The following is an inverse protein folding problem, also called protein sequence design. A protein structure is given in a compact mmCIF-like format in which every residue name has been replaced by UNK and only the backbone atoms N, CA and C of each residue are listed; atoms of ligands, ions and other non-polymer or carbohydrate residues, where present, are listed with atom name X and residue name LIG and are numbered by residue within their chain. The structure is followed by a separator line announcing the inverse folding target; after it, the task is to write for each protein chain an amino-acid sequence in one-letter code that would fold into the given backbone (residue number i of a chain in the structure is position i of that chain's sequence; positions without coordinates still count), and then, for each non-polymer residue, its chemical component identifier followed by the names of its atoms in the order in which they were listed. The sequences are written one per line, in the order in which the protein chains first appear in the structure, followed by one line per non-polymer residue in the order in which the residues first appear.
data_IF_267021007362
#
_entry.id   IF_267021007362
#
_cell.length_a   1.000
_cell.length_b   1.000
_cell.length_c   1.000
_cell.angle_alpha   90.00
_cell.angle_beta   90.00
_cell.angle_gamma   90.00
#
_symmetry.space_group_name_H-M   'P 1'
#
loop_
_entity.id
_entity.type
_entity.pdbx_description
1 polymer ?
#
# COMPACT_ATOMS: atom_id res chain seq x y z
N UNK A 1 35.24 -43.87 -20.86
CA UNK A 1 33.79 -44.14 -21.94
C UNK A 1 32.86 -45.06 -21.19
N UNK A 2 31.27 -44.48 -21.45
CA UNK A 2 30.18 -44.79 -21.08
C UNK A 2 29.71 -45.94 -20.31
N UNK A 3 28.92 -46.23 -18.93
CA UNK A 3 27.76 -46.49 -18.78
C UNK A 3 27.19 -48.22 -19.07
N UNK A 4 26.26 -48.77 -18.06
CA UNK A 4 25.55 -47.81 -17.38
C UNK A 4 25.05 -49.17 -16.44
N UNK A 5 24.39 -48.96 -15.21
CA UNK A 5 23.74 -49.37 -14.17
C UNK A 5 22.81 -50.58 -14.97
N UNK A 6 22.24 -51.65 -14.19
CA UNK A 6 20.38 -51.56 -14.08
C UNK A 6 20.09 -52.75 -12.48
N UNK A 7 19.45 -52.75 -11.41
CA UNK A 7 18.72 -53.26 -10.95
C UNK A 7 18.21 -54.93 -10.58
N UNK A 8 18.11 -54.89 -9.07
CA UNK A 8 18.06 -55.45 -8.20
C UNK A 8 16.32 -56.08 -9.24
N UNK A 9 15.75 -57.84 -8.52
CA UNK A 9 14.35 -57.74 -8.73
C UNK A 9 13.96 -57.84 -7.49
N UNK A 10 12.90 -57.25 -7.12
CA UNK A 10 11.48 -57.54 -5.63
C UNK A 10 10.74 -58.70 -6.03
N UNK A 11 10.95 -59.67 -6.45
CA UNK A 11 10.62 -61.27 -6.83
C UNK A 11 10.30 -61.92 -6.25
N UNK A 12 10.96 -62.39 -4.96
CA UNK A 12 11.39 -63.32 -3.98
C UNK A 12 10.28 -63.26 -2.94
N UNK A 13 9.94 -61.84 -2.47
CA UNK A 13 9.00 -61.61 -1.71
C UNK A 13 7.32 -61.75 -2.48
N UNK A 14 7.31 -61.78 -3.31
CA UNK A 14 6.08 -62.06 -3.80
C UNK A 14 6.02 -63.70 -3.99
N UNK A 15 7.33 -64.31 -4.32
CA UNK A 15 6.94 -65.51 -4.62
C UNK A 15 7.06 -66.12 -3.23
N UNK A 16 7.53 -65.66 -2.08
CA UNK A 16 7.40 -66.44 -0.68
C UNK A 16 6.00 -66.34 -0.56
N UNK A 17 5.45 -64.87 -0.80
CA UNK A 17 3.65 -65.21 -0.16
C UNK A 17 3.08 -65.85 -0.86
N UNK A 18 3.17 -65.62 -2.07
CA UNK A 18 1.98 -66.82 -2.71
C UNK A 18 2.46 -68.35 -2.29
N UNK A 19 3.58 -68.69 -2.56
CA UNK A 19 3.62 -69.78 -1.72
C UNK A 19 3.17 -70.79 -0.45
N UNK A 20 3.33 -69.13 0.60
CA UNK A 20 2.67 -69.40 1.73
C UNK A 20 1.01 -69.39 1.74
N UNK A 21 0.34 -69.04 0.86
CA UNK A 21 -1.01 -68.80 1.04
C UNK A 21 -1.62 -69.80 -0.07
N UNK A 22 -1.08 -70.95 -1.11
CA UNK A 22 -0.45 -71.86 -1.89
C UNK A 22 -0.24 -72.73 -0.43
N UNK A 23 0.46 -72.67 0.30
CA UNK A 23 0.23 -73.94 0.87
C UNK A 23 -0.89 -74.05 2.32
N UNK A 24 -1.26 -72.60 2.67
CA UNK A 24 -2.38 -72.56 3.54
C UNK A 24 -3.78 -73.13 3.33
N UNK A 25 -4.04 -72.89 1.69
CA UNK A 25 -5.03 -73.28 0.69
C UNK A 25 -5.40 -74.62 0.73
N UNK A 26 -4.15 -75.16 0.98
CA UNK A 26 -3.63 -76.74 0.30
C UNK A 26 -3.96 -77.04 1.43
N UNK A 27 -3.78 -77.09 2.89
CA UNK A 27 -3.73 -77.50 4.17
C UNK A 27 -5.65 -77.36 4.39
N UNK A 28 -6.06 -76.38 4.14
CA UNK A 28 -7.79 -76.26 4.12
C UNK A 28 -8.71 -77.13 3.37
N UNK A 29 -8.09 -77.54 2.48
CA UNK A 29 -8.58 -78.39 1.16
C UNK A 29 -8.58 -79.70 1.39
N UNK A 30 -7.40 -79.94 2.81
CA UNK A 30 -7.42 -81.76 3.08
C UNK A 30 -8.93 -82.31 3.36
N UNK A 31 -9.10 -83.32 3.35
CA UNK A 31 -10.33 -84.09 3.33
C UNK A 31 -10.40 -84.41 5.15
N UNK A 32 -11.68 -83.94 5.62
CA UNK A 32 -11.63 -84.14 6.72
C UNK A 32 -10.98 -85.67 7.86
N UNK A 33 -11.55 -86.65 6.90
CA UNK A 33 -11.21 -88.01 7.09
C UNK A 33 -9.58 -88.21 7.41
N UNK A 34 -8.57 -87.40 7.20
CA UNK A 34 -6.99 -87.52 7.36
C UNK A 34 -6.60 -86.11 8.53
N UNK A 35 -7.77 -85.34 8.74
CA UNK A 35 -7.67 -84.40 9.95
C UNK A 35 -7.75 -85.23 11.03
N UNK A 36 -8.59 -86.19 11.45
CA UNK A 36 -8.37 -87.17 12.55
C UNK A 36 -7.74 -87.90 12.66
N UNK A 37 -6.07 -88.54 12.53
CA UNK A 37 -5.15 -89.34 12.13
C UNK A 37 -4.23 -88.04 12.76
N UNK A 38 -4.31 -86.85 12.41
CA UNK A 38 -3.45 -85.77 12.77
C UNK A 38 -4.12 -85.66 14.46
N UNK A 39 -4.77 -85.76 14.86
CA UNK A 39 -5.42 -85.62 16.31
C UNK A 39 -5.00 -86.70 17.07
N UNK A 40 -4.47 -87.60 16.71
CA UNK A 40 -3.92 -89.13 17.44
C UNK A 40 -2.49 -89.26 17.44
N UNK A 41 -1.86 -88.03 16.30
CA UNK A 41 -0.80 -88.36 16.90
C UNK A 41 -0.29 -87.58 17.71
N UNK A 42 0.43 -87.34 18.86
CA UNK A 42 0.33 -86.91 19.91
C UNK A 42 1.99 -85.71 19.59
N UNK A 43 1.32 -84.54 20.30
CA UNK A 43 1.82 -83.67 20.76
C UNK A 43 3.85 -83.24 19.29
N UNK A 44 3.59 -82.86 18.80
CA UNK A 44 4.29 -81.39 18.74
C UNK A 44 3.64 -80.52 17.69
N UNK A 45 2.39 -80.83 17.55
CA UNK A 45 1.92 -79.96 16.36
C UNK A 45 1.28 -78.46 16.21
N UNK A 46 0.76 -78.15 17.83
CA UNK A 46 0.47 -77.36 17.79
C UNK A 46 1.09 -75.89 18.18
N UNK A 47 2.63 -76.30 18.17
CA UNK A 47 3.41 -75.32 18.11
C UNK A 47 4.11 -74.61 16.99
N UNK A 48 3.75 -75.39 16.09
CA UNK A 48 3.90 -74.64 14.12
C UNK A 48 2.67 -73.69 13.94
N UNK A 49 1.52 -74.47 14.14
CA UNK A 49 0.26 -73.75 13.93
C UNK A 49 0.15 -72.32 14.92
N UNK A 50 0.30 -72.51 15.96
CA UNK A 50 0.20 -70.96 16.99
C UNK A 50 1.06 -70.00 16.51
N UNK A 51 2.31 -69.41 16.17
CA UNK A 51 3.14 -69.20 15.02
C UNK A 51 2.71 -68.23 14.38
N UNK A 52 1.99 -68.93 13.37
CA UNK A 52 1.35 -67.58 12.44
C UNK A 52 0.09 -66.75 12.96
N UNK A 53 -0.53 -67.67 13.78
CA UNK A 53 -1.85 -66.34 14.57
C UNK A 53 -0.90 -65.31 15.22
N UNK A 54 -0.29 -65.52 15.81
CA UNK A 54 0.89 -64.48 16.69
C UNK A 54 0.88 -63.70 16.15
N UNK A 55 1.70 -63.88 14.53
CA UNK A 55 2.35 -62.79 13.86
C UNK A 55 1.13 -61.73 13.29
N UNK A 56 0.29 -62.64 12.44
CA UNK A 56 -0.87 -61.69 12.35
C UNK A 56 -1.31 -60.97 13.83
N UNK A 57 -1.60 -60.94 14.09
CA UNK A 57 -2.80 -60.59 15.74
C UNK A 57 -1.48 -59.10 15.79
N UNK A 58 0.06 -58.88 15.52
CA UNK A 58 0.44 -58.25 16.15
C UNK A 58 0.51 -57.14 14.85
N UNK A 59 0.43 -57.39 13.49
CA UNK A 59 0.45 -56.71 12.45
C UNK A 59 -0.42 -56.00 12.20
N UNK A 60 -1.63 -56.11 13.19
CA UNK A 60 -2.79 -55.38 12.99
C UNK A 60 -2.77 -53.83 13.50
N UNK A 61 -2.07 -53.60 14.45
CA UNK A 61 -1.78 -52.13 15.21
C UNK A 61 -1.30 -51.15 14.98
N UNK A 62 -0.03 -51.81 13.49
CA UNK A 62 1.14 -51.23 13.30
C UNK A 62 1.03 -50.71 12.04
N UNK A 63 0.23 -51.39 11.09
CA UNK A 63 -0.81 -51.25 9.99
C UNK A 63 -1.81 -49.95 10.09
N UNK A 64 -2.73 -49.93 11.20
CA UNK A 64 -3.57 -49.52 11.39
C UNK A 64 -3.19 -47.77 11.51
N UNK A 65 -1.98 -48.02 12.79
CA UNK A 65 -1.19 -46.95 12.77
C UNK A 65 -0.48 -45.64 11.45
N UNK A 66 0.30 -46.60 11.07
CA UNK A 66 0.21 -45.84 9.56
C UNK A 66 -0.71 -45.95 8.94
N UNK A 67 -1.76 -46.32 8.63
CA UNK A 67 -2.43 -45.51 7.79
C UNK A 67 -3.15 -44.61 8.36
N UNK A 68 -3.29 -44.34 10.07
CA UNK A 68 -4.04 -42.87 10.35
C UNK A 68 -3.03 -42.29 10.34
N UNK A 69 -1.71 -42.52 10.64
CA UNK A 69 -0.63 -41.49 10.33
C UNK A 69 -0.65 -40.72 8.91
N UNK A 70 -0.73 -41.78 7.41
CA UNK A 70 -0.80 -41.40 6.30
C UNK A 70 -1.89 -40.93 5.67
N UNK A 71 -3.20 -41.10 6.51
CA UNK A 71 -4.32 -39.73 6.28
C UNK A 71 -4.54 -38.65 7.25
N UNK A 72 -4.07 -38.75 8.63
CA UNK A 72 -3.45 -37.66 8.92
C UNK A 72 -2.13 -36.71 8.60
N UNK A 73 -1.59 -37.47 7.47
CA UNK A 73 -0.63 -36.46 6.48
C UNK A 73 -0.96 -35.54 5.53
N UNK A 74 -2.37 -36.88 4.96
CA UNK A 74 -3.10 -36.07 4.17
C UNK A 74 -3.91 -34.88 4.02
N UNK A 75 -4.74 -35.12 5.63
CA UNK A 75 -5.37 -34.06 6.04
C UNK A 75 -4.66 -33.08 6.50
N UNK A 76 -3.63 -32.89 6.88
CA UNK A 76 -2.67 -31.78 7.36
C UNK A 76 -2.31 -31.20 6.56
N UNK A 77 -1.61 -32.11 5.07
CA UNK A 77 -1.50 -30.91 3.91
C UNK A 77 -2.45 -30.15 3.14
N UNK A 78 -3.58 -30.78 3.03
CA UNK A 78 -5.08 -30.24 2.62
C UNK A 78 -5.73 -29.02 3.58
N UNK A 79 -5.25 -29.48 4.79
CA UNK A 79 -5.87 -28.36 5.82
C UNK A 79 -4.40 -27.05 5.36
N UNK A 80 -3.28 -27.56 5.97
CA UNK A 80 -2.43 -26.50 5.18
C UNK A 80 -2.33 -25.36 3.81
N UNK A 81 -2.93 -26.60 2.74
CA UNK A 81 -3.47 -25.46 1.64
C UNK A 81 -4.65 -24.68 1.81
N UNK A 82 -5.39 -24.92 2.43
CA UNK A 82 -6.91 -24.27 2.65
C UNK A 82 -6.26 -23.34 3.86
N UNK A 83 -5.70 -22.96 5.27
CA UNK A 83 -4.79 -22.02 5.42
C UNK A 83 -4.08 -20.98 5.06
N UNK A 84 -3.47 -21.59 4.29
CA UNK A 84 -2.70 -20.69 3.16
C UNK A 84 -3.59 -19.62 2.57
N UNK A 85 -4.58 -20.32 2.03
CA UNK A 85 -5.43 -19.52 0.75
C UNK A 85 -6.35 -18.59 1.83
N UNK A 86 -6.40 -19.13 2.66
CA UNK A 86 -7.49 -17.81 3.51
C UNK A 86 -6.50 -16.90 4.09
N UNK A 87 -5.31 -17.38 4.80
CA UNK A 87 -4.32 -16.57 5.30
C UNK A 87 -3.97 -15.50 3.50
N UNK A 88 -3.98 -16.01 2.24
CA UNK A 88 -3.79 -14.70 1.15
C UNK A 88 -5.08 -13.94 1.22
N UNK A 89 -6.31 -14.60 1.43
CA UNK A 89 -7.11 -14.07 1.29
C UNK A 89 -7.50 -12.78 2.17
N UNK A 90 -7.39 -13.49 3.70
CA UNK A 90 -7.61 -12.57 4.79
C UNK A 90 -6.15 -11.42 4.33
N UNK A 91 -5.10 -11.31 3.93
CA UNK A 91 -3.76 -10.36 4.00
C UNK A 91 -4.63 -9.40 2.84
N UNK A 92 -5.11 -9.64 1.86
CA UNK A 92 -5.86 -9.21 0.45
C UNK A 92 -7.23 -8.11 0.80
N UNK A 93 -7.77 -8.63 2.04
CA UNK A 93 -9.00 -8.01 2.76
C UNK A 93 -8.32 -6.47 3.51
N UNK A 94 -7.58 -7.28 4.49
CA UNK A 94 -6.80 -6.37 5.65
C UNK A 94 -6.12 -5.14 4.45
N UNK A 95 -5.34 -5.48 3.46
CA UNK A 95 -4.54 -4.08 2.59
C UNK A 95 -5.67 -3.65 2.27
N UNK A 96 -7.12 -4.11 2.10
CA UNK A 96 -7.68 -3.11 0.89
C UNK A 96 -8.74 -2.40 2.54
N UNK A 97 -8.41 -3.09 3.22
CA UNK A 97 -9.33 -1.92 4.29
C UNK A 97 -8.27 -0.74 5.07
N UNK A 98 -7.10 -1.41 5.04
CA UNK A 98 -6.37 0.01 5.10
C UNK A 98 -5.85 1.15 4.19
N UNK A 99 -6.15 1.22 2.87
CA UNK A 99 -6.03 1.48 1.89
C UNK A 99 -7.66 2.57 2.04
N UNK A 100 -8.31 2.02 2.32
CA UNK A 100 -9.98 2.75 2.55
C UNK A 100 -9.79 3.46 3.56
N UNK A 101 -9.38 3.03 4.96
CA UNK A 101 -8.89 3.77 6.00
C UNK A 101 -8.14 4.97 5.44
N UNK A 102 -7.23 4.51 5.24
CA UNK A 102 -6.19 5.77 4.93
C UNK A 102 -6.79 6.88 3.57
N UNK A 103 -7.24 6.31 2.75
CA UNK A 103 -8.31 7.29 2.12
C UNK A 103 -9.13 8.00 2.57
N UNK A 104 -10.21 7.04 4.06
CA UNK A 104 -10.80 7.89 4.34
C UNK A 104 -10.23 9.31 5.34
N UNK A 105 -9.24 8.94 6.02
CA UNK A 105 -8.52 10.08 7.03
C UNK A 105 -8.28 11.15 5.76
N UNK A 106 -7.52 11.13 5.15
CA UNK A 106 -7.24 11.74 3.69
C UNK A 106 -8.18 12.69 3.61
N UNK A 107 -9.41 12.31 2.83
CA UNK A 107 -10.63 13.10 2.58
C UNK A 107 -11.31 13.56 3.68
N UNK A 108 -11.33 13.04 4.90
CA UNK A 108 -11.68 14.03 6.16
C UNK A 108 -11.04 14.98 6.37
N UNK A 109 -9.39 14.69 6.42
CA UNK A 109 -8.62 16.21 6.45
C UNK A 109 -9.01 17.37 5.38
N UNK A 110 -9.12 16.52 4.01
CA UNK A 110 -9.64 18.22 2.83
C UNK A 110 -10.81 18.28 3.44
N UNK A 111 -11.94 17.64 3.93
CA UNK A 111 -13.48 18.37 3.90
C UNK A 111 -13.00 19.37 5.00
N UNK A 112 -12.24 18.83 6.05
CA UNK A 112 -12.33 20.31 7.09
C UNK A 112 -11.39 21.17 6.87
N UNK A 113 -10.43 21.19 6.28
CA UNK A 113 -10.01 22.01 5.84
C UNK A 113 -10.69 23.05 4.74
N UNK A 114 -11.38 22.17 3.97
CA UNK A 114 -12.43 23.05 2.67
C UNK A 114 -13.37 23.74 3.73
N UNK A 115 -13.75 23.61 5.01
CA UNK A 115 -14.45 24.38 6.01
C UNK A 115 -13.88 25.79 6.89
N UNK A 116 -12.58 25.24 6.63
CA UNK A 116 -12.09 25.94 7.88
C UNK A 116 -11.63 27.03 6.98
N UNK A 117 -11.40 27.02 5.63
CA UNK A 117 -10.75 28.44 4.63
C UNK A 117 -11.97 28.92 4.15
N UNK A 118 -12.68 29.19 4.48
CA UNK A 118 -14.38 29.58 4.10
C UNK A 118 -14.57 30.52 2.78
N UNK A 119 -13.52 30.62 1.49
CA UNK A 119 -13.82 30.48 0.09
C UNK A 119 -14.27 29.19 -1.04
N UNK A 120 -14.37 29.94 -2.44
CA UNK A 120 -14.90 29.02 -2.82
C UNK A 120 -14.08 27.97 -3.30
N UNK A 121 -13.58 26.76 -3.08
CA UNK A 121 -13.10 25.68 -3.31
C UNK A 121 -13.57 24.35 -3.73
N UNK A 122 -12.97 24.05 -4.73
CA UNK A 122 -13.15 22.26 -5.67
C UNK A 122 -12.34 21.24 -4.82
N UNK A 123 -12.74 20.37 -4.87
CA UNK A 123 -12.28 18.73 -4.33
C UNK A 123 -11.95 18.33 -6.20
N UNK A 124 -10.54 17.88 -6.10
CA UNK A 124 -10.22 17.30 -7.20
C UNK A 124 -9.16 16.22 -6.73
N UNK A 125 -9.28 14.86 -7.89
CA UNK A 125 -8.27 13.82 -7.86
C UNK A 125 -7.78 13.76 -8.66
N UNK A 126 -6.28 13.52 -8.46
CA UNK A 126 -4.88 13.31 -9.16
C UNK A 126 -5.28 12.09 -10.18
N UNK A 127 -4.90 12.15 -11.77
CA UNK A 127 -5.41 10.78 -12.52
C UNK A 127 -4.15 10.66 -13.13
N UNK A 128 -3.35 11.89 -13.20
CA UNK A 128 -2.16 11.17 -13.73
C UNK A 128 -1.18 12.20 -13.04
N UNK A 129 0.18 12.09 -13.97
CA UNK A 129 1.67 13.08 -12.98
C UNK A 129 2.51 12.67 -14.66
N UNK A 130 3.35 13.52 -15.04
CA UNK A 130 4.24 13.72 -16.12
C UNK A 130 5.21 12.90 -15.53
N UNK A 131 5.90 12.12 -15.53
CA UNK A 131 7.13 11.07 -15.33
C UNK A 131 8.11 11.83 -15.90
N UNK A 132 8.39 13.02 -16.89
CA UNK A 132 9.87 13.66 -17.66
C UNK A 132 10.23 14.34 -17.06
N UNK A 133 11.83 14.92 -17.38
CA UNK A 133 12.50 15.79 -16.39
C UNK A 133 12.82 16.74 -16.73
N UNK A 134 11.86 17.19 -17.90
CA UNK A 134 11.08 18.99 -17.99
C UNK A 134 10.68 19.33 -17.65
N UNK A 135 9.00 19.06 -16.88
CA UNK A 135 7.43 19.21 -16.25
C UNK A 135 7.40 18.85 -15.02
N UNK A 136 7.51 19.65 -14.11
CA UNK A 136 6.70 18.83 -13.32
C UNK A 136 5.11 19.11 -13.12
N UNK A 137 4.19 18.29 -13.88
CA UNK A 137 2.98 18.65 -13.99
C UNK A 137 2.26 17.14 -13.54
N UNK A 138 0.86 17.52 -13.01
CA UNK A 138 0.03 16.82 -12.19
C UNK A 138 -1.15 17.26 -13.06
N UNK A 139 -2.04 16.11 -13.44
CA UNK A 139 -3.54 16.27 -14.14
C UNK A 139 -4.49 15.90 -13.12
N UNK A 140 -5.39 16.86 -13.14
CA UNK A 140 -6.93 16.54 -12.16
C UNK A 140 -7.99 15.92 -13.33
N UNK A 141 -8.83 14.97 -12.37
CA UNK A 141 -10.15 14.69 -12.81
C UNK A 141 -11.53 15.98 -13.03
N UNK A 142 -10.77 17.10 -12.98
CA UNK A 142 -11.80 18.39 -12.79
C UNK A 142 -11.18 19.17 -13.83
N UNK A 143 -12.25 19.87 -14.46
CA UNK A 143 -11.92 21.22 -15.87
C UNK A 143 -12.75 22.47 -15.78
N UNK A 144 -13.27 22.67 -16.93
CA UNK A 144 -13.89 23.72 -17.28
C UNK A 144 -15.68 23.66 -16.75
N UNK A 145 -15.37 22.56 -17.03
CA UNK A 145 -16.93 21.67 -16.27
C UNK A 145 -17.43 22.27 -15.10
N UNK A 146 -16.63 21.95 -14.72
CA UNK A 146 -16.48 21.98 -13.08
C UNK A 146 -15.78 23.84 -12.47
N UNK A 147 -15.96 24.74 -13.47
CA UNK A 147 -15.75 25.56 -13.17
C UNK A 147 -13.88 26.00 -12.96
N UNK A 148 -13.24 25.71 -13.33
CA UNK A 148 -11.52 25.07 -13.04
C UNK A 148 -10.92 26.39 -14.14
N UNK A 149 -10.39 26.95 -13.97
CA UNK A 149 -9.57 27.97 -14.80
C UNK A 149 -8.20 28.15 -15.31
N UNK A 150 -7.17 28.09 -15.97
CA UNK A 150 -6.18 28.80 -15.69
C UNK A 150 -5.44 29.62 -14.78
N UNK A 151 -4.50 29.92 -13.75
CA UNK A 151 -3.81 30.91 -12.97
C UNK A 151 -4.33 30.22 -11.36
N UNK A 152 -5.57 29.07 -11.19
CA UNK A 152 -6.19 28.90 -10.28
C UNK A 152 -5.22 27.90 -9.64
N UNK A 153 -5.22 28.28 -8.28
CA UNK A 153 -4.09 28.26 -6.97
C UNK A 153 -4.70 26.17 -6.65
N UNK A 154 -3.64 25.48 -6.32
CA UNK A 154 -4.03 24.14 -6.03
C UNK A 154 -3.11 23.63 -4.82
N UNK A 155 -3.82 23.47 -3.66
CA UNK A 155 -2.84 23.29 -2.70
C UNK A 155 -3.90 21.94 -1.70
N UNK A 156 -3.24 21.41 -0.46
CA UNK A 156 -3.33 20.44 0.01
C UNK A 156 -3.61 21.62 1.74
N UNK A 157 -4.51 20.76 2.97
CA UNK A 157 -4.30 21.20 4.16
C UNK A 157 -2.96 21.05 4.55
N UNK A 158 -1.66 19.96 3.94
CA UNK A 158 -0.46 20.67 4.37
C UNK A 158 -0.06 22.22 3.69
N UNK A 159 -0.15 21.85 2.22
CA UNK A 159 -0.28 23.53 2.08
C UNK A 159 -0.08 23.47 0.46
N UNK A 160 1.09 24.38 -0.28
CA UNK A 160 0.07 24.74 -1.68
C UNK A 160 1.34 23.32 -2.72
N UNK A 161 0.74 23.48 -3.52
CA UNK A 161 0.73 22.17 -4.37
C UNK A 161 1.05 22.83 -6.18
N UNK A 162 0.72 23.96 -6.41
CA UNK A 162 0.94 24.48 -7.33
C UNK A 162 -0.11 25.36 -8.13
N UNK A 163 0.03 25.91 -9.33
CA UNK A 163 -0.94 26.46 -10.25
C UNK A 163 -1.29 25.61 -10.79
N UNK A 164 -2.92 26.21 -11.57
CA UNK A 164 -3.50 25.18 -13.00
C UNK A 164 -3.25 26.07 -14.03
N UNK A 165 -2.21 25.78 -15.38
CA UNK A 165 -1.73 26.13 -16.23
C UNK A 165 -2.69 25.91 -17.74
N UNK A 166 -3.39 24.95 -17.63
CA UNK A 166 -4.05 24.44 -18.82
C UNK A 166 -5.31 23.94 -18.32
N UNK A 167 -6.22 24.28 -19.13
CA UNK A 167 -7.83 23.12 -18.61
C UNK A 167 -8.46 22.35 -20.00
N UNK A 168 -9.08 21.60 -19.98
CA UNK A 168 -9.93 21.04 -20.57
C UNK A 168 -11.49 21.00 -20.46
N UNK A 169 -12.15 20.55 -20.90
CA UNK A 169 -13.76 20.35 -20.35
C UNK A 169 -13.73 19.73 -19.14
N UNK A 170 -12.97 18.48 -19.38
CA UNK A 170 -13.21 17.09 -18.00
C UNK A 170 -11.75 16.99 -17.11
N UNK A 171 -10.56 17.90 -17.55
CA UNK A 171 -9.46 17.53 -16.80
C UNK A 171 -8.59 19.02 -17.04
N UNK A 172 -7.83 19.11 -15.70
CA UNK A 172 -6.82 20.15 -15.66
C UNK A 172 -5.97 19.88 -15.39
N UNK A 173 -4.36 20.23 -16.03
CA UNK A 173 -2.84 20.46 -15.71
C UNK A 173 -2.42 21.53 -14.83
N UNK A 174 -1.88 21.02 -13.68
CA UNK A 174 -1.15 21.84 -12.83
C UNK A 174 -0.07 21.88 -12.78
N UNK A 175 0.76 22.66 -12.64
CA UNK A 175 2.39 22.82 -12.86
C UNK A 175 2.96 22.98 -11.20
N UNK A 176 3.68 21.96 -10.73
CA UNK A 176 3.82 22.13 -9.38
C UNK A 176 4.69 23.15 -8.93
N UNK A 177 4.89 23.56 -7.87
CA UNK A 177 6.03 24.45 -6.83
C UNK A 177 7.24 24.07 -7.54
N UNK A 178 7.34 22.76 -7.70
CA UNK A 178 8.73 22.30 -8.06
C UNK A 178 9.05 22.31 -9.52
N UNK A 179 8.28 22.79 -10.20
CA UNK A 179 8.65 23.13 -11.55
C UNK A 179 9.17 24.54 -11.49
N UNK A 180 10.55 24.56 -12.70
CA UNK A 180 10.91 25.80 -12.76
C UNK A 180 10.33 27.01 -13.53
N UNK A 181 8.94 26.81 -14.50
CA UNK A 181 8.67 27.00 -14.87
C UNK A 181 7.00 27.74 -13.87
N UNK A 182 7.28 27.63 -13.26
CA UNK A 182 6.00 27.87 -11.71
C UNK A 182 6.92 29.16 -11.00
N UNK A 183 6.12 30.23 -10.68
CA UNK A 183 6.49 31.30 -10.14
C UNK A 183 5.39 32.01 -9.36
N UNK A 184 5.33 31.75 -7.45
CA UNK A 184 4.27 31.80 -6.41
C UNK A 184 4.96 32.75 -5.55
N UNK A 185 4.22 33.94 -5.93
CA UNK A 185 4.73 34.89 -4.77
C UNK A 185 4.86 34.68 -3.22
N UNK A 186 5.74 34.60 -2.63
CA UNK A 186 6.36 34.11 -1.30
C UNK A 186 6.73 35.18 -0.19
N UNK A 187 6.31 34.94 1.23
CA UNK A 187 7.08 35.89 2.14
C UNK A 187 7.42 35.03 3.17
N UNK A 188 9.03 35.04 3.23
CA UNK A 188 8.96 34.71 4.55
C UNK A 188 8.61 35.28 6.28
N UNK A 189 7.82 33.81 6.10
CA UNK A 189 6.62 34.46 8.03
C UNK A 189 7.20 35.21 8.91
N UNK A 190 8.29 34.83 9.30
CA UNK A 190 9.32 35.94 10.35
C UNK A 190 9.01 36.95 10.30
N UNK A 191 10.22 37.19 9.04
CA UNK A 191 10.93 38.89 8.80
C UNK A 191 10.06 39.19 7.74
N UNK A 192 8.84 38.76 7.44
CA UNK A 192 8.05 39.32 6.59
C UNK A 192 8.72 40.07 5.04
N UNK A 193 9.92 39.21 4.73
CA UNK A 193 10.46 39.63 3.56
C UNK A 193 9.51 39.26 2.54
N UNK A 194 9.44 39.74 1.56
CA UNK A 194 8.78 38.88 0.21
C UNK A 194 9.77 38.62 -0.80
N UNK A 195 9.46 37.53 -1.82
CA UNK A 195 10.34 37.27 -2.86
C UNK A 195 9.04 36.46 -3.49
N UNK A 196 9.94 35.46 -5.01
CA UNK A 196 9.17 34.35 -5.64
C UNK A 196 9.78 33.03 -5.34
N UNK A 197 8.68 32.47 -5.11
CA UNK A 197 9.45 30.90 -5.16
C UNK A 197 9.22 30.04 -6.25
N UNK A 198 10.05 29.79 -6.76
CA UNK A 198 9.99 28.94 -8.46
C UNK A 198 11.03 27.46 -8.37
N UNK A 199 10.16 26.71 -9.03
CA UNK A 199 11.30 25.53 -9.03
C UNK A 199 12.31 25.20 -9.63
N UNK A 200 13.51 24.38 -9.02
CA UNK A 200 14.76 24.35 -9.85
C UNK A 200 14.76 22.66 -10.52
N UNK A 201 15.39 22.59 -11.31
CA UNK A 201 15.70 21.72 -12.23
C UNK A 201 15.99 20.37 -11.42
N UNK A 202 16.77 20.90 -10.39
CA UNK A 202 16.78 19.35 -9.70
C UNK A 202 15.17 18.89 -8.80
N UNK A 203 14.45 19.42 -8.78
CA UNK A 203 13.13 19.45 -8.45
C UNK A 203 12.91 19.80 -6.27
N UNK A 204 14.00 20.74 -6.24
CA UNK A 204 14.21 21.77 -4.90
C UNK A 204 12.90 23.01 -5.39
N UNK A 205 12.76 23.50 -4.62
CA UNK A 205 12.39 25.05 -4.60
C UNK A 205 13.36 25.90 -3.92
N UNK A 206 13.44 27.32 -4.66
CA UNK A 206 14.00 28.51 -4.05
C UNK A 206 13.37 29.69 -4.00
N UNK A 207 13.42 30.35 -3.23
CA UNK A 207 13.08 31.64 -2.79
C UNK A 207 13.89 32.57 -3.37
N UNK A 208 13.43 33.61 -4.49
CA UNK A 208 14.12 34.80 -5.02
C UNK A 208 13.46 36.14 -4.59
N UNK A 209 14.29 36.70 -5.00
CA UNK A 209 14.24 38.68 -4.62
C UNK A 209 14.40 39.03 -3.30
N UNK A 210 14.90 38.21 -2.19
CA UNK A 210 14.97 38.01 -0.94
C UNK A 210 15.67 39.72 -0.65
N UNK A 211 15.52 41.02 0.22
CA UNK A 211 16.10 41.89 0.18
C UNK A 211 17.22 41.39 0.68
N UNK A 212 18.78 42.22 0.41
CA UNK A 212 19.98 42.09 0.89
C UNK A 212 20.51 42.11 2.61
N UNK A 213 19.48 43.30 2.84
CA UNK A 213 19.06 43.57 4.37
C UNK A 213 18.69 42.31 5.24
N UNK A 214 17.96 41.64 4.59
CA UNK A 214 16.76 40.78 5.30
C UNK A 214 17.84 39.98 5.98
N UNK A 215 17.14 39.56 7.54
CA UNK A 215 17.33 38.60 8.31
C UNK A 215 16.92 37.41 8.50
N UNK A 216 16.69 36.97 6.98
CA UNK A 216 16.05 35.52 6.75
C UNK A 216 17.22 34.95 7.12
N UNK A 217 17.07 33.26 7.18
CA UNK A 217 17.51 32.21 8.21
C UNK A 217 17.16 31.31 7.38
N UNK A 218 18.35 30.17 7.91
CA UNK A 218 17.65 28.59 7.61
C UNK A 218 16.92 27.98 8.86
N UNK A 219 16.03 27.22 8.59
CA UNK A 219 14.70 27.03 9.61
C UNK A 219 13.25 27.86 9.64
N UNK A 220 13.43 29.09 9.10
CA UNK A 220 12.77 29.86 8.77
C UNK A 220 11.57 29.62 7.37
N UNK A 221 9.99 29.31 8.00
CA UNK A 221 9.13 29.52 6.81
C UNK A 221 8.74 30.24 5.81
N UNK A 222 8.28 29.91 4.85
CA UNK A 222 7.81 30.51 3.91
C UNK A 222 6.80 30.10 3.51
N UNK A 223 5.44 31.18 3.24
CA UNK A 223 3.82 30.88 2.92
C UNK A 223 3.38 31.81 1.90
N UNK A 224 2.38 31.76 1.14
CA UNK A 224 2.10 32.56 0.57
C UNK A 224 1.85 34.17 0.53
N UNK A 225 2.34 34.94 -0.28
CA UNK A 225 2.19 36.70 -0.04
C UNK A 225 0.65 36.53 0.42
N UNK A 226 -0.18 36.42 -1.00
CA UNK A 226 -1.58 36.69 -1.15
C UNK A 226 -1.18 38.17 -1.88
N UNK A 227 -0.43 38.21 -2.42
CA UNK A 227 -0.60 39.79 -3.82
C UNK A 227 -0.43 39.36 -4.77
N UNK A 228 -0.51 37.96 -5.57
CA UNK A 228 -0.16 37.49 -6.92
C UNK A 228 -0.37 36.25 -7.05
N UNK A 229 -1.56 35.60 -7.21
CA UNK A 229 -1.37 34.33 -8.23
C UNK A 229 -2.36 33.11 -7.67
N UNK A 230 -3.38 33.94 -7.48
CA UNK A 230 -4.84 32.82 -7.18
C UNK A 230 -4.68 32.75 -5.68
N UNK A 231 -3.81 32.29 -4.93
CA UNK A 231 -3.43 31.84 -4.03
C UNK A 231 -3.93 32.93 -1.97
N UNK A 232 -4.80 32.87 -1.40
CA UNK A 232 -4.77 33.36 -0.10
C UNK A 232 -3.78 33.65 0.78
N UNK A 233 -3.38 34.72 1.59
CA UNK A 233 -2.17 34.84 2.11
C UNK A 233 -1.75 33.63 3.33
N UNK A 234 -0.98 32.78 3.57
CA UNK A 234 -0.53 32.53 4.68
C UNK A 234 -0.30 30.92 4.38
N UNK A 235 -0.48 30.34 2.99
CA UNK A 235 -0.52 28.79 2.73
C UNK A 235 1.06 28.33 2.57
N UNK A 236 1.68 27.36 3.09
CA UNK A 236 2.50 27.24 3.16
C UNK A 236 3.23 26.69 2.15
N UNK A 237 5.01 27.03 1.84
CA UNK A 237 5.18 27.01 0.44
C UNK A 237 6.52 25.72 0.59
N UNK A 238 6.94 26.14 1.90
CA UNK A 238 8.00 25.06 2.20
C UNK A 238 8.68 26.00 3.26
N UNK A 239 10.38 25.70 3.79
CA UNK A 239 11.07 25.87 4.80
C UNK A 239 12.73 26.23 4.33
N UNK A 240 13.34 27.19 4.57
CA UNK A 240 14.78 28.07 4.09
C UNK A 240 15.72 26.84 4.41
N UNK A 241 15.74 26.09 3.76
CA UNK A 241 17.56 25.15 4.17
C UNK A 241 18.80 26.12 4.30
N UNK A 242 19.21 26.79 3.01
CA UNK A 242 20.06 27.67 2.59
C UNK A 242 20.05 28.48 2.34
N UNK A 243 20.83 30.05 2.18
CA UNK A 243 20.80 31.44 1.74
C UNK A 243 22.32 31.49 0.86
N UNK A 244 21.66 31.99 -0.19
CA UNK A 244 22.73 32.19 -0.72
C UNK A 244 22.72 34.04 -1.63
N UNK A 245 23.95 34.80 -1.31
CA UNK A 245 24.26 35.87 -2.85
C UNK A 245 24.35 35.59 -3.98
N UNK A 246 23.29 36.29 -4.19
CA UNK A 246 23.46 36.09 -6.09
C UNK A 246 24.54 36.89 -6.22
N UNK A 247 25.53 36.30 -7.14
CA UNK A 247 27.02 36.83 -7.59
C UNK A 247 27.21 38.35 -7.69
N UNK A 248 26.27 38.40 -8.52
CA UNK A 248 25.77 39.85 -9.29
C UNK A 248 24.45 40.90 -8.13
N UNK A 249 23.96 40.28 -7.84
CA UNK A 249 22.69 40.79 -7.81
C UNK A 249 22.43 41.83 -6.15
N UNK A 250 21.49 42.43 -6.15
CA UNK A 250 20.85 43.45 -4.90
C UNK A 250 20.36 42.60 -4.16
N UNK A 251 19.82 41.21 -4.56
CA UNK A 251 19.33 40.18 -3.69
C UNK A 251 19.80 38.88 -3.21
N UNK A 252 19.08 38.73 -2.60
CA UNK A 252 19.51 37.26 -1.76
C UNK A 252 18.59 36.13 -2.27
N UNK A 253 19.10 34.81 -2.29
CA UNK A 253 18.12 33.69 -2.52
C UNK A 253 18.30 32.91 -1.70
N UNK A 254 16.89 32.13 -0.97
CA UNK A 254 17.13 31.39 -0.41
C UNK A 254 16.57 29.47 -1.06
N UNK A 255 17.19 28.46 -0.78
CA UNK A 255 16.71 26.90 -0.97
C UNK A 255 16.04 26.43 -0.04
N UNK A 256 14.83 26.54 -0.91
CA UNK A 256 13.52 25.52 -0.08
C UNK A 256 13.20 24.02 -0.12
N UNK A 257 13.13 23.37 0.78
CA UNK A 257 12.41 22.18 0.92
C UNK A 257 11.12 22.38 1.39
N UNK A 258 10.03 22.34 0.02
CA UNK A 258 8.76 22.20 -0.56
C UNK A 258 8.17 21.40 1.10
N UNK A 259 6.66 22.14 1.44
CA UNK A 259 6.21 21.48 2.63
C UNK A 259 5.34 19.98 1.91
N UNK A 260 4.89 20.00 0.56
CA UNK A 260 4.25 19.45 -0.12
C UNK A 260 4.99 18.71 -1.29
N UNK A 261 5.14 17.28 -0.61
CA UNK A 261 5.79 16.30 -2.17
C UNK A 261 4.74 16.19 -3.11
N UNK A 262 4.26 16.95 -3.92
CA UNK A 262 3.49 16.96 -5.18
C UNK A 262 3.55 16.01 -6.34
N UNK A 263 4.64 14.79 -5.99
CA UNK A 263 4.88 13.68 -6.71
C UNK A 263 4.09 12.68 -5.92
N UNK A 264 3.21 12.89 -4.87
CA UNK A 264 2.60 11.61 -3.83
C UNK A 264 1.11 12.26 -3.53
N UNK A 265 0.86 13.78 -3.99
CA UNK A 265 -0.83 14.14 -3.87
C UNK A 265 -1.14 13.16 -4.54
N UNK A 266 -2.49 12.93 -3.85
CA UNK A 266 -3.86 11.92 -4.42
C UNK A 266 -5.35 12.97 -4.36
N UNK A 267 -5.02 13.50 -3.26
CA UNK A 267 -6.37 14.82 -3.05
C UNK A 267 -5.70 16.04 -3.10
N UNK A 268 -6.75 16.98 -4.13
CA UNK A 268 -6.25 18.27 -3.68
C UNK A 268 -7.26 19.13 -3.65
N UNK A 269 -7.45 20.58 -3.08
CA UNK A 269 -8.13 21.75 -3.48
C UNK A 269 -7.91 22.58 -4.37
N UNK A 270 -8.77 23.05 -5.17
CA UNK A 270 -8.53 23.96 -6.25
C UNK A 270 -9.40 25.27 -5.35
N UNK A 271 -8.70 26.33 -5.75
CA UNK A 271 -9.49 27.63 -5.28
C UNK A 271 -9.40 28.62 -6.31
N UNK A 272 -10.89 28.60 -6.52
CA UNK A 272 -12.16 29.34 -7.12
C UNK A 272 -11.96 30.70 -7.14
N UNK A 273 -11.99 31.15 -5.87
CA UNK A 273 -12.28 32.34 -5.57
C UNK A 273 -11.27 32.94 -4.00
N UNK A 274 -10.64 33.96 -3.89
CA UNK A 274 -10.23 34.39 -2.88
C UNK A 274 -11.51 35.13 -2.22
N UNK A 275 -11.77 34.59 -1.36
CA UNK A 275 -12.98 34.77 -0.32
C UNK A 275 -12.10 36.05 0.39
N UNK A 276 -12.22 37.42 0.07
CA UNK A 276 -11.82 38.45 1.19
C UNK A 276 -12.89 38.47 1.80
N UNK A 277 -13.03 38.26 3.33
CA UNK A 277 -13.94 38.38 3.88
C UNK A 277 -14.42 39.92 4.21
N UNK A 278 -15.88 39.83 3.01
CA UNK A 278 -16.56 41.19 2.64
C UNK A 278 -16.25 42.31 4.13
N UNK A 279 -16.06 43.46 4.60
CA UNK A 279 -16.45 43.96 5.94
C UNK A 279 -17.57 43.91 6.58
N UNK A 280 -18.95 43.60 5.64
CA UNK A 280 -20.05 43.62 6.32
C UNK A 280 -20.40 42.12 7.41
N UNK A 281 -19.22 41.29 7.28
CA UNK A 281 -19.42 40.10 8.62
C UNK A 281 -19.20 40.57 9.44
N UNK A 282 -18.64 41.63 9.77
CA UNK A 282 -17.90 42.19 11.02
C UNK A 282 -18.99 43.13 11.85
N UNK A 283 -19.93 43.27 11.59
CA UNK A 283 -20.96 44.33 11.74
C UNK A 283 -22.16 43.73 12.50
N UNK A 284 -22.24 41.90 12.48
CA UNK A 284 -23.22 41.26 13.17
C UNK A 284 -23.70 41.37 14.60
N UNK A 285 -23.14 42.29 15.05
CA UNK A 285 -23.07 42.98 16.62
C UNK A 285 -25.04 42.06 17.11
N UNK A 286 -24.66 41.13 17.99
CA UNK A 286 -25.86 40.51 18.52
C UNK A 286 -26.91 41.69 18.62
N UNK A 287 -28.56 41.40 17.97
CA UNK A 287 -29.89 42.61 18.44
C UNK A 287 -29.75 41.82 19.32
N UNK A 288 -30.08 42.27 20.57
CA UNK A 288 -30.35 42.38 22.07
C UNK A 288 -31.80 42.67 21.74
N UNK A 289 -32.82 41.58 21.99
CA UNK A 289 -34.00 41.42 21.86
C UNK A 289 -34.62 42.45 23.06
N UNK A 290 -35.50 43.49 22.62
CA UNK A 290 -35.85 44.43 23.63
C UNK A 290 -36.67 43.31 24.60
N UNK A 291 -36.68 43.67 25.66
CA UNK A 291 -37.34 43.22 27.24
C UNK A 291 -39.18 43.52 27.46
N UNK A 292 -40.04 43.18 27.07
CA UNK A 292 -41.35 43.12 27.41
C UNK A 292 -41.89 42.14 27.79
#
# INVERSE_FOLDING_TARGET
MRMVNFRTPYNTGRLVIILAVVLLVGFLLLPAQLQGLFQRAGSPVGWVVSWPLRAVAGVSDGIADLWAGYVALRTVEAENRALRKELEYLKGQNSQLREAAAATDRLAALLDFKQQMGGATIAAQVIGRDTGNWYRTIILNKGEADGLRPDMGVMTPAGVVGRIVKTTSATSVVLLVTDPNNAIAGLVQRTRDEGIVEGTSNGSARLKYIPMLSDARPGDRVVTSGLVGGFPKGLALGTITAIHKEDEGLFLSAELVPEVDGEHVEEVLVIQSLAVPSEGERLGAPKVKPKS
#
